data_IF_029732018299
#
_entry.id   IF_029732018299
#
_cell.length_a   1.000
_cell.length_b   1.000
_cell.length_c   1.000
_cell.angle_alpha   90.00
_cell.angle_beta   90.00
_cell.angle_gamma   90.00
#
_symmetry.space_group_name_H-M   'P 1'
#
loop_
_entity.id
_entity.type
_entity.pdbx_description
1 polymer ?
#
# COMPACT_ATOMS: atom_id res chain seq x y z
N UNK A 1 -68.04 23.14 1.02
CA UNK A 1 -66.86 23.47 0.53
C UNK A 1 -66.19 23.31 1.34
N UNK A 2 -65.03 22.29 1.25
CA UNK A 2 -64.14 21.27 2.24
C UNK A 2 -62.67 21.76 1.75
N UNK A 3 -61.58 21.88 2.30
CA UNK A 3 -60.43 22.17 1.59
C UNK A 3 -59.85 20.83 2.40
N UNK A 4 -58.94 20.15 1.45
CA UNK A 4 -58.71 19.05 1.67
C UNK A 4 -57.14 19.80 1.84
N UNK A 5 -56.69 19.50 2.88
CA UNK A 5 -54.56 20.02 2.57
C UNK A 5 -54.52 18.59 2.94
N UNK A 6 -53.40 18.11 1.62
CA UNK A 6 -52.42 17.34 1.59
C UNK A 6 -51.08 17.58 2.07
N UNK A 7 -50.79 17.06 3.18
CA UNK A 7 -49.28 16.86 4.20
C UNK A 7 -48.58 16.30 3.50
N UNK A 8 -47.38 17.11 2.53
CA UNK A 8 -46.15 16.35 1.70
C UNK A 8 -45.11 15.83 2.84
N UNK A 9 -44.89 14.47 2.66
CA UNK A 9 -43.84 14.25 3.84
C UNK A 9 -42.96 13.97 3.12
N UNK A 10 -42.10 14.82 3.47
CA UNK A 10 -40.51 14.63 2.67
C UNK A 10 -39.69 13.80 3.46
N UNK A 11 -39.61 12.51 2.72
CA UNK A 11 -38.50 11.79 3.47
C UNK A 11 -37.47 11.96 2.98
N UNK A 12 -36.80 12.35 4.44
CA UNK A 12 -34.94 12.88 4.81
C UNK A 12 -34.23 11.47 4.40
N UNK A 13 -34.09 10.67 3.26
CA UNK A 13 -33.22 9.82 2.76
C UNK A 13 -32.08 10.10 4.25
N UNK A 14 -31.75 9.49 5.39
CA UNK A 14 -30.03 9.31 5.31
C UNK A 14 -29.25 8.87 4.62
N UNK A 15 -28.72 9.17 3.91
CA UNK A 15 -27.59 8.28 3.30
C UNK A 15 -26.28 8.02 4.08
N UNK A 16 -26.67 7.04 4.74
CA UNK A 16 -25.36 6.75 5.78
C UNK A 16 -24.41 6.26 4.79
N UNK A 17 -23.75 7.45 4.31
CA UNK A 17 -22.24 7.13 3.88
C UNK A 17 -21.04 6.60 5.19
N UNK A 18 -21.09 5.23 4.65
CA UNK A 18 -20.35 4.70 5.73
C UNK A 18 -19.19 5.06 5.71
N UNK A 19 -18.52 5.48 7.18
CA UNK A 19 -17.04 5.59 6.97
C UNK A 19 -16.47 4.61 6.65
N UNK A 20 -16.05 4.44 5.48
CA UNK A 20 -14.64 3.37 5.22
C UNK A 20 -13.44 3.92 6.07
N UNK A 21 -13.36 3.21 6.83
CA UNK A 21 -11.77 3.30 7.53
C UNK A 21 -10.90 3.79 6.68
N UNK A 22 -10.49 4.09 5.58
CA UNK A 22 -9.56 4.07 4.81
C UNK A 22 -8.29 4.92 6.10
N UNK A 23 -8.14 4.39 6.84
CA UNK A 23 -6.69 5.28 8.03
C UNK A 23 -5.68 5.09 7.11
N UNK A 24 -5.02 6.15 6.71
CA UNK A 24 -3.65 6.24 5.79
C UNK A 24 -3.72 6.84 4.47
N UNK A 25 -2.74 7.90 4.26
CA UNK A 25 -2.50 8.63 2.79
C UNK A 25 -2.70 8.13 2.08
N UNK A 26 -3.63 8.73 1.04
CA UNK A 26 -3.96 8.33 -0.52
C UNK A 26 -2.47 8.17 -1.32
N UNK A 27 -3.10 7.64 -2.38
CA UNK A 27 -2.19 7.57 -3.22
C UNK A 27 -2.51 8.57 -4.45
N UNK A 28 -1.42 9.20 -4.64
CA UNK A 28 -0.71 10.49 -5.02
C UNK A 28 -0.27 10.36 -6.76
N UNK A 29 -0.79 11.13 -7.61
CA UNK A 29 -0.08 10.89 -8.81
C UNK A 29 0.28 12.44 -9.11
N UNK A 30 1.54 12.28 -9.78
CA UNK A 30 2.45 13.87 -10.03
C UNK A 30 2.70 13.42 -11.46
N UNK A 31 3.34 14.79 -11.83
CA UNK A 31 3.93 14.60 -13.36
C UNK A 31 5.38 15.19 -12.94
N UNK A 32 6.25 14.28 -14.03
CA UNK A 32 7.34 14.87 -13.73
C UNK A 32 8.02 16.24 -15.01
N UNK A 33 8.01 17.39 -13.83
CA UNK A 33 8.87 18.45 -14.65
C UNK A 33 9.83 18.31 -15.50
N UNK A 34 10.49 17.21 -15.76
CA UNK A 34 11.86 16.93 -16.97
C UNK A 34 11.34 16.23 -17.66
N UNK A 35 10.37 15.18 -17.80
CA UNK A 35 10.00 14.30 -18.68
C UNK A 35 8.49 14.82 -19.32
N UNK A 36 7.48 15.16 -18.25
CA UNK A 36 6.36 14.97 -18.39
C UNK A 36 6.11 13.99 -18.10
N UNK A 37 6.79 13.08 -17.62
CA UNK A 37 5.74 11.73 -17.45
C UNK A 37 4.95 11.39 -16.41
N UNK A 38 4.04 10.77 -16.21
CA UNK A 38 3.25 10.63 -14.87
C UNK A 38 3.65 9.41 -14.44
N UNK A 39 3.85 9.59 -12.60
CA UNK A 39 4.22 8.70 -11.48
C UNK A 39 2.72 8.74 -10.44
N UNK A 40 2.98 7.16 -10.03
CA UNK A 40 1.77 7.27 -9.21
C UNK A 40 2.43 6.43 -7.54
N UNK A 41 2.86 7.28 -6.83
CA UNK A 41 2.99 6.63 -5.53
C UNK A 41 2.15 6.62 -4.09
N UNK A 42 2.37 5.69 -3.38
CA UNK A 42 2.07 5.36 -2.08
C UNK A 42 2.92 5.65 -1.27
N UNK A 43 2.84 6.09 -0.06
CA UNK A 43 3.87 6.28 1.40
C UNK A 43 3.59 4.47 1.76
N UNK A 44 4.77 4.12 2.86
CA UNK A 44 4.97 2.91 3.67
C UNK A 44 3.52 3.18 4.64
N UNK A 45 2.99 1.67 4.45
CA UNK A 45 2.04 1.93 5.82
C UNK A 45 2.09 0.67 6.32
N UNK A 46 1.57 0.16 7.67
CA UNK A 46 2.11 -0.80 8.23
C UNK A 46 1.35 -1.80 7.86
N UNK A 47 1.95 -2.95 7.60
CA UNK A 47 1.80 -4.33 7.73
C UNK A 47 1.33 -4.96 9.38
N UNK A 48 0.22 -6.15 9.19
CA UNK A 48 -0.12 -6.48 10.54
C UNK A 48 1.06 -7.53 11.47
N UNK A 49 1.37 -6.92 12.52
CA UNK A 49 2.54 -7.15 13.19
C UNK A 49 2.44 -7.61 14.54
N UNK A 50 3.34 -8.20 15.81
CA UNK A 50 2.85 -8.04 17.22
C UNK A 50 4.07 -7.29 17.68
N UNK A 51 4.91 -7.24 16.90
CA UNK A 51 5.75 -6.51 17.24
C UNK A 51 5.61 -4.97 17.04
N UNK A 52 6.65 -4.25 17.93
CA UNK A 52 7.16 -2.87 17.88
C UNK A 52 7.84 -2.90 16.86
N UNK A 53 9.08 -3.54 16.26
CA UNK A 53 9.43 -3.60 14.75
C UNK A 53 8.53 -3.80 13.96
N UNK A 54 8.38 -3.03 13.07
CA UNK A 54 6.61 -3.51 12.29
C UNK A 54 7.24 -3.23 10.76
N UNK A 55 7.12 -4.32 10.06
CA UNK A 55 7.50 -4.17 8.34
C UNK A 55 5.86 -2.82 7.94
N UNK A 56 6.58 -1.94 6.87
CA UNK A 56 5.83 -0.94 6.42
C UNK A 56 5.85 -0.90 4.57
N UNK A 57 5.04 -1.23 3.92
CA UNK A 57 4.75 -1.11 2.50
C UNK A 57 4.29 0.19 1.82
N UNK A 58 5.21 0.28 1.01
CA UNK A 58 4.36 1.41 -0.20
C UNK A 58 4.62 0.84 -0.99
N UNK A 59 4.46 1.88 -2.68
CA UNK A 59 4.70 1.83 -3.70
C UNK A 59 4.94 2.43 -4.93
N UNK A 60 5.34 2.90 -5.89
CA UNK A 60 5.68 3.55 -6.67
C UNK A 60 5.94 2.80 -7.95
N UNK A 61 4.72 3.57 -9.30
CA UNK A 61 4.69 3.38 -10.04
C UNK A 61 4.90 4.46 -11.47
N UNK A 62 5.37 3.99 -12.45
CA UNK A 62 6.37 5.18 -13.43
C UNK A 62 5.73 4.99 -14.83
N UNK A 63 5.36 5.57 -15.71
CA UNK A 63 4.10 5.61 -16.90
C UNK A 63 5.41 5.26 -17.77
N UNK A 64 6.90 5.35 -17.91
CA UNK A 64 7.72 4.36 -18.52
C UNK A 64 8.44 3.50 -18.46
N UNK A 65 7.76 2.93 -17.29
CA UNK A 65 7.35 1.19 -17.14
C UNK A 65 6.28 0.74 -16.76
N UNK A 66 5.74 0.75 -17.70
CA UNK A 66 3.89 0.45 -16.91
C UNK A 66 3.78 -1.24 -16.33
N UNK A 67 4.34 -1.66 -16.81
CA UNK A 67 4.56 -3.48 -16.30
C UNK A 67 5.45 -3.33 -15.20
N UNK A 68 6.26 -2.48 -14.47
CA UNK A 68 7.01 -2.70 -13.17
C UNK A 68 6.40 -1.78 -12.06
N UNK A 69 6.63 -2.18 -11.14
CA UNK A 69 6.19 -1.14 -9.47
C UNK A 69 7.50 -1.57 -8.90
N UNK A 70 7.84 -0.48 -7.83
CA UNK A 70 8.64 -0.37 -6.62
C UNK A 70 7.92 -0.87 -5.51
N UNK A 71 8.20 -1.57 -4.89
CA UNK A 71 7.70 -2.27 -3.66
C UNK A 71 8.42 -1.05 -2.80
N UNK A 72 8.14 -0.60 -1.81
CA UNK A 72 9.30 0.20 -0.47
C UNK A 72 9.00 -0.51 0.45
N UNK A 73 9.66 -1.09 1.29
CA UNK A 73 9.75 -1.70 2.50
C UNK A 73 10.41 -0.91 3.24
N UNK A 74 9.67 -0.73 4.61
CA UNK A 74 10.32 -0.08 5.50
C UNK A 74 10.02 -0.79 6.58
N UNK A 75 11.38 -0.86 7.39
CA UNK A 75 11.34 -1.37 9.44
C UNK A 75 11.16 0.34 9.87
N UNK A 76 9.78 0.03 10.59
CA UNK A 76 9.94 1.21 11.41
C UNK A 76 10.01 1.08 12.71
N UNK A 77 10.85 2.26 13.64
CA UNK A 77 10.98 1.91 14.88
C UNK A 77 12.81 1.28 14.99
N UNK A 78 13.04 1.13 13.73
CA UNK A 78 14.58 0.49 13.90
C UNK A 78 15.70 0.96 12.61
N UNK A 79 16.40 1.14 13.35
CA UNK A 79 18.06 1.05 12.54
C UNK A 79 18.99 0.23 11.81
N UNK A 80 18.59 -0.31 10.49
CA UNK A 80 18.64 -1.61 9.81
C UNK A 80 19.25 -1.98 8.58
N UNK A 81 20.16 -2.29 8.37
CA UNK A 81 20.44 -2.26 6.99
C UNK A 81 19.05 -3.76 6.19
N UNK A 82 18.26 -3.48 5.30
CA UNK A 82 17.44 -4.64 5.08
C UNK A 82 17.97 -5.18 3.43
N UNK A 83 18.44 -6.12 4.14
CA UNK A 83 19.45 -7.15 2.86
C UNK A 83 18.46 -7.87 1.60
N UNK A 84 17.57 -8.60 2.34
CA UNK A 84 16.89 -9.13 1.17
C UNK A 84 15.18 -9.01 1.19
N UNK A 85 14.28 -8.92 0.35
CA UNK A 85 12.54 -9.02 0.78
C UNK A 85 11.73 -9.82 -0.29
N UNK A 86 11.18 -10.48 0.51
CA UNK A 86 10.17 -11.75 0.06
C UNK A 86 8.50 -11.81 0.48
N UNK A 87 8.35 -12.41 -0.48
CA UNK A 87 6.70 -11.86 -0.06
C UNK A 87 6.03 -14.10 -0.38
N UNK A 88 5.36 -14.10 0.80
CA UNK A 88 4.85 -15.18 0.72
C UNK A 88 3.24 -15.18 0.33
N UNK A 89 3.05 -16.05 -0.70
CA UNK A 89 1.46 -15.27 -1.82
C UNK A 89 1.09 -16.69 -1.60
N UNK A 90 0.11 -16.84 -0.58
CA UNK A 90 -1.25 -18.28 -0.93
C UNK A 90 0.11 -19.24 -0.69
N UNK A 91 1.13 -19.57 0.11
CA UNK A 91 2.02 -20.24 -0.23
C UNK A 91 2.86 -20.64 -1.42
N UNK A 92 3.11 -19.35 -2.26
CA UNK A 92 4.42 -19.15 -2.96
C UNK A 92 5.21 -18.32 -2.31
N UNK A 93 6.69 -18.03 -2.55
CA UNK A 93 7.55 -17.57 -2.06
C UNK A 93 8.01 -16.92 -2.83
N UNK A 94 7.86 -15.61 -3.49
CA UNK A 94 8.41 -14.96 -4.24
C UNK A 94 9.51 -14.13 -3.44
N UNK A 95 10.98 -14.06 -4.02
CA UNK A 95 11.90 -13.42 -3.80
C UNK A 95 12.00 -12.27 -4.53
N UNK A 96 12.18 -10.93 -3.88
CA UNK A 96 12.47 -9.97 -4.60
C UNK A 96 14.08 -9.21 -4.76
N UNK A 97 14.70 -8.81 -5.40
CA UNK A 97 15.88 -8.79 -6.30
C UNK A 97 16.22 -7.42 -6.74
N UNK A 98 16.98 -6.72 -5.83
CA UNK A 98 16.92 -5.59 -5.77
C UNK A 98 18.54 -5.03 -5.79
N UNK A 99 19.07 -3.94 -6.51
CA UNK A 99 20.45 -3.59 -5.76
C UNK A 99 20.91 -2.10 -5.41
N UNK A 100 19.98 -1.65 -5.15
CA UNK A 100 19.54 -0.37 -4.24
C UNK A 100 20.23 -0.38 -2.76
N UNK A 101 20.87 0.46 -2.46
CA UNK A 101 20.80 0.72 -0.66
C UNK A 101 19.55 0.70 0.26
N UNK A 102 20.25 0.36 1.26
CA UNK A 102 19.35 0.84 2.33
C UNK A 102 19.39 2.27 2.63
N UNK A 103 17.69 3.13 2.66
CA UNK A 103 18.02 4.05 3.08
C UNK A 103 17.83 4.16 4.59
N UNK A 104 18.25 5.12 5.07
CA UNK A 104 18.06 5.52 6.83
C UNK A 104 17.38 6.99 7.33
N UNK A 105 16.94 6.86 7.50
CA UNK A 105 15.93 8.18 8.33
C UNK A 105 15.71 8.08 9.33
N UNK A 106 16.22 9.48 10.27
CA UNK A 106 16.43 9.73 12.14
C UNK A 106 15.76 11.12 12.01
N UNK A 107 15.14 11.59 11.10
CA UNK A 107 14.61 13.15 11.06
C UNK A 107 12.72 13.47 12.02
N UNK A 108 12.70 11.95 11.51
CA UNK A 108 11.05 12.16 11.77
C UNK A 108 10.58 10.74 12.44
N UNK A 109 11.31 10.25 13.83
CA UNK A 109 11.28 8.69 13.98
C UNK A 109 12.49 7.67 13.18
N UNK A 110 12.47 6.59 13.28
CA UNK A 110 13.64 5.83 12.87
C UNK A 110 12.99 4.64 12.58
N UNK A 111 13.39 5.04 10.95
CA UNK A 111 13.08 3.70 9.88
C UNK A 111 14.35 3.44 8.89
N UNK A 112 14.25 2.14 8.77
CA UNK A 112 15.11 2.03 7.21
C UNK A 112 14.36 1.39 6.32
N UNK A 113 14.22 2.05 5.23
CA UNK A 113 13.72 2.04 3.73
C UNK A 113 14.46 1.05 2.68
N UNK A 114 13.62 0.47 1.82
CA UNK A 114 14.62 -0.12 0.44
C UNK A 114 13.63 -0.58 -0.74
N UNK A 115 13.75 0.20 -1.30
CA UNK A 115 12.89 -0.53 -2.85
C UNK A 115 13.36 -1.69 -3.74
N UNK A 116 12.45 -2.38 -3.94
CA UNK A 116 12.50 -3.82 -4.33
C UNK A 116 12.17 -3.46 -5.86
N UNK A 117 11.76 -3.45 -7.10
CA UNK A 117 11.62 -3.42 -8.47
C UNK A 117 10.79 -4.98 -8.81
N UNK A 118 9.36 -4.83 -9.18
CA UNK A 118 8.70 -6.06 -9.54
C UNK A 118 7.87 -6.00 -10.55
N UNK A 119 7.54 -6.65 -11.13
CA UNK A 119 6.33 -7.30 -12.02
C UNK A 119 4.80 -6.87 -11.33
N UNK A 120 4.45 -5.63 -11.97
CA UNK A 120 2.56 -5.01 -11.57
C UNK A 120 2.09 -5.93 -11.18
N UNK A 121 2.18 -7.25 -11.50
CA UNK A 121 1.52 -8.17 -11.65
C UNK A 121 1.26 -8.69 -9.61
N UNK A 122 2.59 -8.57 -9.38
CA UNK A 122 2.84 -8.98 -7.74
C UNK A 122 1.28 -8.15 -7.33
N UNK A 123 1.04 -7.21 -7.13
CA UNK A 123 0.36 -6.09 -6.37
C UNK A 123 -1.06 -7.06 -6.82
N UNK A 124 -1.29 -7.24 -7.77
CA UNK A 124 -2.58 -7.52 -8.46
C UNK A 124 -2.81 -8.94 -7.28
N UNK A 125 -1.75 -9.75 -7.71
CA UNK A 125 -1.38 -11.33 -6.89
C UNK A 125 -1.89 -10.81 -5.53
N UNK A 126 -1.17 -9.68 -4.68
CA UNK A 126 -1.47 -9.61 -2.75
C UNK A 126 -2.97 -9.16 -2.91
N UNK A 127 -3.71 -8.33 -3.22
CA UNK A 127 -4.82 -7.52 -3.52
C UNK A 127 -5.52 -8.79 -3.96
N UNK A 128 -5.98 -9.68 -4.31
CA UNK A 128 -6.61 -10.91 -4.75
C UNK A 128 -6.38 -12.45 -4.27
N UNK A 129 -5.06 -11.87 -3.35
CA UNK A 129 -4.94 -13.46 -2.27
C UNK A 129 -5.95 -13.83 -1.07
N UNK A 130 -5.75 -14.68 -0.51
CA UNK A 130 -6.36 -14.84 1.01
C UNK A 130 -5.42 -14.94 1.86
N UNK A 131 -3.86 -15.05 1.67
CA UNK A 131 -2.78 -15.09 2.89
C UNK A 131 -1.66 -14.37 1.89
N UNK A 132 -1.35 -13.11 2.37
CA UNK A 132 0.40 -12.63 1.80
C UNK A 132 0.84 -12.05 3.48
N UNK A 133 2.03 -12.65 2.94
CA UNK A 133 2.94 -11.90 4.30
C UNK A 133 4.03 -11.86 3.44
N UNK A 134 4.88 -10.70 4.37
CA UNK A 134 6.62 -10.38 3.75
C UNK A 134 7.32 -10.51 4.50
N UNK A 135 8.39 -10.86 4.22
CA UNK A 135 9.64 -11.42 5.26
C UNK A 135 11.00 -10.36 4.84
N UNK A 136 11.58 -10.21 5.81
CA UNK A 136 12.60 -8.83 5.47
C UNK A 136 13.64 -9.23 6.07
N UNK A 137 14.38 -9.98 5.41
CA UNK A 137 16.16 -10.53 5.91
C UNK A 137 16.97 -8.74 6.26
N UNK A 138 17.13 -8.91 7.62
CA UNK A 138 18.07 -7.20 7.64
C UNK A 138 19.31 -7.69 8.66
N UNK A 139 20.14 -6.75 8.70
CA UNK A 139 21.49 -6.39 9.71
C UNK A 139 21.11 -7.17 10.91
N UNK A 140 19.88 -7.03 11.69
CA UNK A 140 19.94 -7.46 12.83
C UNK A 140 18.76 -8.72 13.08
N UNK A 141 18.74 -9.53 12.04
CA UNK A 141 17.72 -10.63 11.83
C UNK A 141 16.81 -10.41 10.80
N UNK A 142 15.22 -11.02 11.04
CA UNK A 142 14.39 -11.61 10.21
C UNK A 142 13.47 -10.49 10.98
N UNK A 143 12.38 -10.24 10.31
CA UNK A 143 11.26 -9.43 10.26
C UNK A 143 10.11 -9.84 9.60
N UNK A 144 8.84 -10.30 9.95
CA UNK A 144 7.94 -10.62 9.25
C UNK A 144 6.70 -9.80 9.65
N UNK A 145 5.58 -10.04 9.01
CA UNK A 145 4.52 -9.13 8.52
C UNK A 145 3.21 -9.96 7.93
N UNK A 146 2.06 -9.82 8.35
CA UNK A 146 1.21 -10.02 7.30
C UNK A 146 0.86 -8.91 6.96
N UNK A 147 0.60 -8.70 5.11
CA UNK A 147 -0.25 -7.86 4.48
C UNK A 147 -1.76 -8.44 4.43
N UNK A 148 -2.15 -9.39 4.28
CA UNK A 148 -3.29 -9.91 4.44
C UNK A 148 -3.29 -11.07 5.18
N UNK A 149 -4.26 -11.57 6.14
CA UNK A 149 -4.22 -13.65 7.26
C UNK A 149 -5.44 -13.69 6.71
N UNK A 150 -6.37 -14.47 6.25
CA UNK A 150 -7.90 -14.75 6.72
C UNK A 150 -8.99 -13.98 6.59
N UNK A 151 -8.79 -13.09 5.70
CA UNK A 151 -9.96 -11.82 5.89
C UNK A 151 -9.26 -10.75 6.94
N UNK A 152 -8.46 -10.59 7.60
CA UNK A 152 -7.85 -9.14 8.36
C UNK A 152 -6.80 -8.68 7.48
N UNK A 153 -7.23 -7.66 7.48
CA UNK A 153 -6.51 -6.82 6.30
C UNK A 153 -5.69 -5.83 6.93
N UNK A 154 -4.94 -5.97 6.62
CA UNK A 154 -3.83 -4.60 6.94
C UNK A 154 -3.46 -3.09 6.36
N UNK A 155 -3.31 -1.97 7.07
CA UNK A 155 -3.10 -1.05 6.61
C UNK A 155 -2.57 -0.53 5.28
N UNK A 156 -1.39 -1.28 5.26
CA UNK A 156 -0.28 -2.24 3.78
C UNK A 156 -1.30 -2.55 2.63
N UNK A 157 -2.28 -3.69 3.31
CA UNK A 157 -3.32 -4.30 1.97
C UNK A 157 -4.21 -2.79 1.48
N UNK A 158 -4.53 -2.32 2.56
CA UNK A 158 -5.60 -0.72 2.04
C UNK A 158 -4.87 -0.14 1.23
N UNK A 159 -3.63 0.43 1.59
CA UNK A 159 -2.86 1.29 0.52
C UNK A 159 -2.42 0.77 -0.55
N UNK A 160 -2.30 -0.83 -0.69
CA UNK A 160 -1.88 -1.58 -1.93
C UNK A 160 -3.07 -1.22 -3.40
N UNK A 161 -4.23 -1.75 -2.38
CA UNK A 161 -5.60 -1.41 -3.32
C UNK A 161 -5.85 -0.26 -3.32
N UNK A 162 -5.47 0.94 -2.98
CA UNK A 162 -5.30 2.77 -3.49
C UNK A 162 -4.29 3.11 -4.36
N UNK A 163 -3.29 2.34 -4.15
CA UNK A 163 -2.44 2.32 -5.24
C UNK A 163 -2.73 1.73 -6.55
N UNK A 164 -3.01 0.30 -6.40
CA UNK A 164 -3.24 0.20 -7.55
C UNK A 164 -4.43 0.87 -8.69
N UNK A 165 -5.90 1.19 -7.60
CA UNK A 165 -6.63 1.94 -8.32
C UNK A 165 -6.06 3.14 -8.89
N UNK A 166 -5.21 4.13 -8.13
CA UNK A 166 -4.99 5.27 -8.83
C UNK A 166 -4.24 4.73 -9.97
N UNK A 167 -3.38 3.68 -9.92
CA UNK A 167 -2.40 3.60 -11.27
C UNK A 167 -2.82 3.15 -12.23
N UNK A 168 -4.36 2.47 -12.35
CA UNK A 168 -5.46 1.76 -13.82
C UNK A 168 -6.19 3.88 -13.84
N UNK A 169 -6.45 4.31 -12.70
CA UNK A 169 -7.25 5.71 -13.73
C UNK A 169 -6.43 6.71 -14.12
N UNK A 170 -4.88 6.84 -13.65
CA UNK A 170 -3.60 7.09 -14.74
C UNK A 170 -3.25 6.86 -15.73
N UNK A 171 -3.66 5.41 -15.82
CA UNK A 171 -3.51 4.67 -17.32
C UNK A 171 -4.46 5.33 -18.68
N UNK A 172 -5.89 5.15 -17.81
CA UNK A 172 -6.82 5.85 -18.96
C UNK A 172 -6.53 7.38 -18.98
N UNK A 173 -6.11 8.27 -18.49
CA UNK A 173 -6.22 9.64 -18.89
C UNK A 173 -5.03 9.90 -19.38
#
# INVERSE_FOLDING_TARGET
MKKLLIAGVLGFGLVLSGCSTTSGLSAQTATSGFDGKKHVRIAPHGAACTSMICPAIGAVWIEEAPDLVGLNFEVVNDIRAINAAELNIDGEIIKLSNTDLTRFNTDIGVSSAKTYTTDFKVVDRIINSKRTWVGLSTSKGYVEAAIIDGGKDSKAFNALKRFKAQVEATRIN
#
